data_IF_918399368840
#
_entry.id   IF_918399368840
#
_cell.length_a   1.000
_cell.length_b   1.000
_cell.length_c   1.000
_cell.angle_alpha   90.00
_cell.angle_beta   90.00
_cell.angle_gamma   90.00
#
_symmetry.space_group_name_H-M   'P 1'
#
loop_
_entity.id
_entity.type
_entity.pdbx_description
1 polymer ?
#
# COMPACT_ATOMS: atom_id res chain seq x y z
N UNK A 1 16.18 2.92 -35.22
CA UNK A 1 15.93 1.66 -33.85
C UNK A 1 14.54 1.64 -33.68
N UNK A 2 14.22 0.16 -33.48
CA UNK A 2 13.03 -0.15 -32.84
C UNK A 2 12.80 0.06 -31.52
N UNK A 3 11.36 0.94 -30.98
CA UNK A 3 11.03 1.32 -30.01
C UNK A 3 10.31 -0.17 -29.34
N UNK A 4 11.51 0.03 -28.16
CA UNK A 4 11.17 -1.56 -27.19
C UNK A 4 9.66 -1.25 -26.86
N UNK A 5 8.78 -2.03 -26.57
CA UNK A 5 7.60 -2.60 -26.01
C UNK A 5 7.47 -3.32 -24.74
N UNK A 6 7.24 -2.12 -23.57
CA UNK A 6 6.82 -3.20 -22.27
C UNK A 6 5.09 -3.16 -22.06
N UNK A 7 4.86 -4.46 -21.37
CA UNK A 7 3.81 -4.15 -20.74
C UNK A 7 3.55 -4.63 -19.67
N UNK A 8 3.11 -3.91 -18.73
CA UNK A 8 2.61 -4.03 -16.66
C UNK A 8 1.72 -4.28 -17.16
N UNK A 9 1.11 -5.33 -16.07
CA UNK A 9 0.31 -6.07 -16.02
C UNK A 9 -0.13 -5.45 -14.37
N UNK A 10 -1.36 -4.77 -14.32
CA UNK A 10 -1.81 -4.34 -12.91
C UNK A 10 -2.17 -2.89 -12.76
N UNK A 11 -3.00 -2.21 -12.24
CA UNK A 11 -3.37 -0.65 -12.05
C UNK A 11 -3.16 -0.74 -10.30
N UNK A 12 -2.41 -1.18 -9.74
CA UNK A 12 -2.12 -0.86 -8.16
C UNK A 12 -0.78 0.28 -8.11
N UNK A 13 -1.01 0.85 -6.76
CA UNK A 13 0.13 1.67 -6.72
C UNK A 13 1.55 0.93 -7.29
N UNK A 14 1.90 -0.08 -7.27
CA UNK A 14 3.50 -0.16 -8.17
C UNK A 14 3.31 -0.71 -9.30
N UNK A 15 2.36 -1.00 -10.26
CA UNK A 15 2.41 -0.65 -11.53
C UNK A 15 1.77 0.46 -12.48
N UNK A 16 1.13 1.72 -11.31
CA UNK A 16 1.28 2.75 -11.64
C UNK A 16 2.58 3.48 -11.84
N UNK A 17 3.21 3.47 -10.48
CA UNK A 17 4.39 4.31 -10.38
C UNK A 17 5.35 3.51 -11.42
N UNK A 18 5.61 1.94 -11.66
CA UNK A 18 6.69 1.79 -12.50
C UNK A 18 6.34 2.09 -13.98
N UNK A 19 5.20 2.35 -14.53
CA UNK A 19 4.74 2.78 -15.75
C UNK A 19 4.63 4.21 -15.95
N UNK A 20 4.81 5.37 -14.74
CA UNK A 20 5.17 6.41 -14.83
C UNK A 20 7.30 6.64 -14.85
N UNK A 21 7.52 5.75 -14.18
CA UNK A 21 8.87 5.89 -14.06
C UNK A 21 9.61 5.32 -15.36
N UNK A 22 8.88 4.12 -15.58
CA UNK A 22 9.47 4.13 -17.41
C UNK A 22 9.14 4.64 -18.44
N UNK A 23 7.69 5.56 -18.36
CA UNK A 23 6.95 6.58 -19.89
C UNK A 23 8.17 7.84 -20.30
N UNK A 24 9.65 8.01 -19.05
CA UNK A 24 10.80 8.89 -19.27
C UNK A 24 11.78 8.39 -20.10
N UNK A 25 11.10 6.97 -20.86
CA UNK A 25 12.36 6.20 -21.68
C UNK A 25 11.79 6.35 -22.68
N UNK A 26 12.46 6.64 -23.91
CA UNK A 26 12.12 6.17 -25.42
C UNK A 26 11.43 4.50 -25.77
N UNK A 27 10.88 4.10 -24.79
CA UNK A 27 9.57 3.05 -24.83
C UNK A 27 8.57 2.78 -25.12
N UNK A 28 7.15 1.72 -25.63
CA UNK A 28 5.96 1.61 -25.32
C UNK A 28 5.70 0.80 -24.45
N UNK A 29 4.79 1.52 -23.53
CA UNK A 29 3.86 0.93 -22.35
C UNK A 29 2.82 0.32 -22.24
N UNK A 30 2.32 -0.79 -22.72
CA UNK A 30 0.67 -0.84 -22.77
C UNK A 30 0.63 -1.81 -21.08
N UNK A 31 -0.39 -0.79 -20.11
CA UNK A 31 -0.25 -0.85 -18.98
C UNK A 31 -1.62 -1.71 -18.61
N UNK A 32 -1.89 -3.16 -18.61
CA UNK A 32 -3.03 -3.54 -18.10
C UNK A 32 -3.71 -3.72 -16.84
N UNK A 33 -5.25 -2.81 -17.23
CA UNK A 33 -5.80 -2.54 -15.61
C UNK A 33 -6.64 -3.80 -15.56
N UNK A 34 -7.05 -3.65 -14.18
CA UNK A 34 -8.39 -4.69 -14.13
C UNK A 34 -9.89 -4.33 -14.77
N UNK A 35 -10.14 -5.72 -14.99
CA UNK A 35 -11.52 -5.35 -16.53
C UNK A 35 -13.11 -5.50 -15.23
N UNK A 36 -12.72 -5.89 -13.90
CA UNK A 36 -13.91 -6.05 -12.99
C UNK A 36 -14.07 -4.51 -12.46
N UNK A 37 -15.23 -3.96 -12.96
CA UNK A 37 -16.06 -2.79 -12.49
C UNK A 37 -16.23 -3.65 -10.98
N UNK A 38 -15.73 -3.30 -9.83
CA UNK A 38 -16.21 -4.19 -8.84
C UNK A 38 -17.12 -3.19 -8.59
N UNK A 39 -18.71 -3.58 -8.52
CA UNK A 39 -19.98 -2.93 -7.96
C UNK A 39 -20.23 -2.42 -6.46
N UNK A 40 -18.97 -2.91 -5.43
CA UNK A 40 -18.61 -2.55 -4.14
C UNK A 40 -17.14 -2.26 -4.54
N UNK A 41 -16.85 -1.03 -4.68
CA UNK A 41 -15.74 -0.40 -3.85
C UNK A 41 -15.95 0.00 -2.32
N UNK A 42 -15.42 -1.05 -1.53
CA UNK A 42 -15.25 -0.92 -0.16
C UNK A 42 -14.11 0.13 -0.73
N UNK A 43 -14.65 1.35 0.35
CA UNK A 43 -13.68 2.44 0.59
C UNK A 43 -12.30 1.27 1.13
N UNK A 44 -10.83 1.74 0.32
CA UNK A 44 -9.62 1.54 0.67
C UNK A 44 -9.13 2.76 1.60
N UNK A 45 -9.61 1.81 3.03
CA UNK A 45 -8.81 2.95 4.09
C UNK A 45 -7.37 2.69 4.80
N UNK A 46 -6.79 1.69 3.65
CA UNK A 46 -5.41 1.55 3.57
C UNK A 46 -4.86 2.74 3.31
N UNK A 47 -3.26 2.66 4.46
CA UNK A 47 -2.59 3.98 4.26
C UNK A 47 -0.91 3.32 3.57
N UNK A 48 -0.19 4.06 3.35
CA UNK A 48 1.04 3.86 2.68
C UNK A 48 1.84 4.77 3.79
N UNK A 49 2.95 4.63 4.16
CA UNK A 49 3.97 5.29 4.59
C UNK A 49 4.63 4.75 3.72
N UNK A 50 5.69 6.20 3.21
CA UNK A 50 6.94 5.87 2.61
C UNK A 50 7.90 6.94 2.72
N UNK A 51 9.42 6.42 2.52
CA UNK A 51 10.30 7.36 3.22
C UNK A 51 10.71 8.21 2.15
N UNK A 52 11.04 9.69 2.72
CA UNK A 52 11.51 10.74 2.16
C UNK A 52 12.50 10.70 0.78
N UNK A 53 13.39 9.65 0.85
CA UNK A 53 13.76 9.20 -0.48
C UNK A 53 12.72 8.91 -1.43
N UNK A 54 11.88 7.80 -1.37
CA UNK A 54 10.74 7.42 -2.37
C UNK A 54 10.04 8.72 -2.63
N UNK A 55 9.67 9.71 -1.16
CA UNK A 55 8.96 10.25 -1.38
C UNK A 55 9.33 11.55 -2.95
N UNK A 56 10.68 12.33 -2.75
CA UNK A 56 11.68 12.91 -3.83
C UNK A 56 11.56 12.25 -4.53
N UNK A 57 11.77 10.81 -4.98
CA UNK A 57 11.45 10.22 -6.06
C UNK A 57 10.72 10.25 -6.94
N UNK A 58 9.42 9.77 -6.34
CA UNK A 58 7.87 10.16 -6.91
C UNK A 58 7.50 12.06 -7.06
N UNK A 59 8.09 12.53 -6.23
CA UNK A 59 7.55 13.89 -6.78
C UNK A 59 8.41 15.08 -7.80
N UNK A 60 9.81 14.17 -8.12
CA UNK A 60 10.40 14.65 -9.52
C UNK A 60 9.75 14.23 -10.61
N UNK A 61 9.01 12.85 -10.75
CA UNK A 61 8.11 12.42 -11.60
C UNK A 61 6.16 12.70 -11.79
N UNK A 62 5.65 13.38 -10.73
CA UNK A 62 4.61 13.54 -10.12
C UNK A 62 4.12 14.79 -9.72
N UNK A 63 3.26 15.58 -10.29
CA UNK A 63 2.74 16.82 -9.41
C UNK A 63 1.97 15.68 -7.72
N UNK A 64 2.68 16.20 -6.37
CA UNK A 64 2.22 15.25 -5.55
C UNK A 64 2.01 16.81 -5.03
N UNK A 65 1.30 17.06 -4.95
CA UNK A 65 0.02 18.38 -3.63
C UNK A 65 -0.38 18.18 -2.87
N UNK A 66 -0.33 18.43 -1.44
CA UNK A 66 -0.81 18.51 -0.10
C UNK A 66 -1.99 17.14 0.07
N UNK A 67 -2.00 16.25 -0.64
CA UNK A 67 -2.04 14.54 -0.04
C UNK A 67 -1.73 13.95 0.64
N UNK A 68 -0.80 14.20 1.54
CA UNK A 68 -0.25 13.56 2.14
C UNK A 68 0.23 13.80 4.09
N UNK A 69 0.36 13.11 4.65
CA UNK A 69 1.28 13.78 5.97
C UNK A 69 2.60 13.30 6.31
N UNK A 70 3.25 14.67 6.62
CA UNK A 70 4.70 14.05 6.76
C UNK A 70 5.02 14.28 8.59
N UNK A 71 5.46 12.88 8.58
CA UNK A 71 6.56 12.88 9.93
C UNK A 71 7.71 13.04 10.09
N UNK A 72 8.00 13.96 11.09
CA UNK A 72 9.55 14.03 11.92
C UNK A 72 9.90 13.00 12.30
N UNK A 73 9.05 12.22 13.60
CA UNK A 73 9.48 11.46 14.50
C UNK A 73 8.38 10.00 14.14
N UNK A 74 9.05 9.23 14.65
CA UNK A 74 8.85 7.54 14.56
C UNK A 74 9.14 7.28 16.26
N UNK A 75 8.35 6.88 17.53
CA UNK A 75 8.67 6.01 18.34
C UNK A 75 8.05 4.83 18.54
N UNK A 76 9.26 3.96 18.90
CA UNK A 76 8.87 2.65 19.25
C UNK A 76 8.86 2.22 20.50
N UNK A 77 7.93 1.75 20.90
CA UNK A 77 7.31 0.74 22.43
C UNK A 77 7.07 -0.60 21.88
N UNK A 78 7.51 -1.05 23.21
CA UNK A 78 6.95 -2.96 23.70
C UNK A 78 6.39 -2.73 24.95
N UNK A 79 6.00 -3.97 25.06
CA UNK A 79 4.92 -4.33 25.96
C UNK A 79 5.57 -5.20 27.15
N UNK A 80 6.01 -5.01 27.82
CA UNK A 80 6.66 -5.52 29.44
C UNK A 80 5.85 -5.76 30.02
N UNK A 81 5.59 -7.02 31.11
CA UNK A 81 4.06 -7.52 31.72
C UNK A 81 3.03 -6.36 32.19
N UNK A 82 2.44 -5.66 31.06
CA UNK A 82 1.56 -5.03 31.16
C UNK A 82 1.78 -3.23 31.34
N UNK A 83 3.18 -3.12 30.88
CA UNK A 83 3.93 -1.39 30.58
C UNK A 83 3.71 -1.51 29.30
N UNK A 84 4.15 -0.20 28.72
CA UNK A 84 4.28 0.10 27.57
C UNK A 84 5.72 0.79 28.01
N UNK A 85 6.76 0.71 27.06
CA UNK A 85 7.78 0.88 27.42
C UNK A 85 8.47 1.47 25.96
N UNK A 86 8.69 2.90 25.81
CA UNK A 86 9.48 3.47 25.15
C UNK A 86 10.88 2.92 24.97
N UNK A 87 11.66 2.11 23.80
CA UNK A 87 12.82 1.91 23.32
C UNK A 87 13.46 2.67 22.71
N UNK A 88 13.26 3.12 21.54
CA UNK A 88 13.55 3.67 20.53
C UNK A 88 12.77 4.85 19.85
N UNK A 89 13.33 6.23 19.80
CA UNK A 89 13.02 7.34 19.10
C UNK A 89 13.81 7.70 17.65
N UNK A 90 12.91 7.39 16.66
CA UNK A 90 13.64 8.35 15.75
C UNK A 90 13.13 9.78 15.22
N UNK A 91 13.97 10.52 15.65
CA UNK A 91 13.89 12.14 14.67
C UNK A 91 14.62 12.70 13.82
N UNK A 92 14.14 13.86 13.08
CA UNK A 92 15.18 14.27 11.89
C UNK A 92 14.84 15.73 12.20
N UNK A 93 15.48 17.03 12.62
CA UNK A 93 15.44 18.03 12.61
C UNK A 93 15.21 18.59 11.68
N UNK A 94 15.62 18.51 10.52
CA UNK A 94 15.28 19.21 9.13
C UNK A 94 15.14 18.43 8.17
N UNK A 95 14.76 17.00 8.20
CA UNK A 95 14.39 16.23 7.18
C UNK A 95 12.80 15.34 7.84
N UNK A 96 11.93 15.07 6.74
CA UNK A 96 10.79 14.19 7.11
C UNK A 96 11.60 12.70 7.22
N UNK A 97 10.91 11.85 8.11
CA UNK A 97 11.49 10.59 8.03
C UNK A 97 10.58 10.03 7.50
N UNK A 98 9.33 10.31 6.88
CA UNK A 98 7.95 9.56 6.50
C UNK A 98 6.75 10.53 5.86
N UNK A 99 6.68 9.93 4.44
CA UNK A 99 5.07 10.45 4.07
C UNK A 99 4.06 9.58 4.02
N UNK A 100 3.27 9.85 4.58
CA UNK A 100 1.66 8.95 4.58
C UNK A 100 1.05 9.40 3.71
N UNK A 101 0.00 8.48 3.05
CA UNK A 101 -0.61 8.74 1.89
C UNK A 101 -1.81 7.40 2.35
N UNK A 102 -3.40 8.25 1.71
CA UNK A 102 -4.43 7.29 1.72
C UNK A 102 -4.50 6.73 0.06
N UNK A 103 -4.78 5.35 0.22
CA UNK A 103 -4.17 4.85 -0.80
C UNK A 103 -4.94 5.20 -2.26
N UNK A 104 -5.90 5.61 -1.72
CA UNK A 104 -6.94 5.92 -2.94
C UNK A 104 -6.53 7.03 -3.32
N UNK A 105 -6.08 7.72 -2.75
CA UNK A 105 -5.37 9.79 -3.09
C UNK A 105 -4.19 9.52 -3.95
N UNK A 106 -3.68 8.36 -3.31
CA UNK A 106 -1.90 8.36 -4.51
C UNK A 106 -2.85 8.17 -5.90
N UNK A 107 -3.59 6.73 -5.33
CA UNK A 107 -3.87 6.26 -7.18
C UNK A 107 -4.31 7.17 -7.72
N UNK A 108 -5.08 7.76 -7.41
CA UNK A 108 -6.05 8.99 -8.46
C UNK A 108 -4.92 10.34 -9.02
N UNK A 109 -3.94 10.37 -7.63
CA UNK A 109 -2.65 11.22 -8.81
C UNK A 109 -1.64 10.02 -9.67
N UNK A 110 -1.70 9.00 -9.44
CA UNK A 110 -0.68 8.25 -10.32
C UNK A 110 -1.50 8.04 -11.84
N UNK A 111 -2.79 7.53 -11.43
CA UNK A 111 -3.83 7.31 -12.76
C UNK A 111 -3.89 8.96 -13.28
N UNK A 112 -4.30 10.17 -13.04
CA UNK A 112 -3.95 11.28 -13.59
C UNK A 112 -2.80 11.50 -13.98
N UNK A 113 -1.05 11.33 -13.55
CA UNK A 113 -0.28 11.43 -13.77
C UNK A 113 -0.17 10.64 -15.43
N UNK A 114 -0.61 8.84 -15.62
CA UNK A 114 -0.63 8.44 -16.70
C UNK A 114 -1.41 8.89 -17.87
N UNK A 115 -2.48 9.15 -17.49
CA UNK A 115 -3.41 9.80 -18.44
C UNK A 115 -3.22 11.01 -19.77
N UNK A 116 -2.10 11.22 -19.10
CA UNK A 116 -1.08 12.82 -19.93
C UNK A 116 -0.12 12.05 -20.31
N UNK A 117 0.36 10.92 -20.76
CA UNK A 117 1.20 10.33 -21.32
C UNK A 117 0.86 9.39 -22.30
N UNK A 118 1.73 10.18 -23.66
CA UNK A 118 1.80 9.71 -24.76
C UNK A 118 1.97 8.28 -25.39
N UNK A 119 2.94 8.07 -24.46
CA UNK A 119 3.66 6.42 -24.47
C UNK A 119 2.97 5.47 -23.74
N UNK A 120 2.10 5.76 -23.29
CA UNK A 120 1.49 4.94 -22.24
C UNK A 120 -0.08 4.33 -22.53
N UNK A 121 -0.32 3.18 -23.16
CA UNK A 121 -1.74 2.97 -23.60
C UNK A 121 -2.38 2.00 -22.43
N UNK A 122 -3.66 2.16 -22.27
CA UNK A 122 -4.37 1.85 -21.02
C UNK A 122 -5.04 0.98 -21.70
N UNK A 123 -4.95 -0.62 -20.86
CA UNK A 123 -5.65 -1.64 -22.13
C UNK A 123 -6.50 -2.44 -21.18
N UNK A 124 -8.34 -2.63 -21.15
CA UNK A 124 -8.99 -3.13 -20.55
C UNK A 124 -9.32 -4.84 -20.65
N UNK A 125 -8.58 -5.50 -21.39
CA UNK A 125 -8.72 -6.67 -21.46
C UNK A 125 -7.77 -8.10 -20.94
N UNK A 126 -8.92 -8.96 -20.37
CA UNK A 126 -8.88 -10.23 -20.07
C UNK A 126 -7.56 -10.67 -20.21
N UNK A 127 -6.15 -11.21 -19.76
CA UNK A 127 -5.17 -11.76 -20.47
C UNK A 127 -5.43 -13.57 -19.48
N UNK A 128 -5.15 -14.23 -20.72
CA UNK A 128 -5.50 -15.85 -20.22
C UNK A 128 -4.67 -15.97 -19.89
N UNK A 129 -3.14 -16.07 -20.39
CA UNK A 129 -1.41 -16.51 -20.36
C UNK A 129 -1.05 -15.91 -20.43
N UNK A 130 0.10 -16.15 -19.81
CA UNK A 130 1.75 -15.73 -19.81
C UNK A 130 2.62 -16.92 -20.45
N UNK A 131 3.19 -16.39 -21.39
CA UNK A 131 4.51 -17.55 -21.54
C UNK A 131 5.82 -16.79 -21.39
N UNK A 132 6.27 -17.20 -20.86
CA UNK A 132 7.89 -16.82 -20.53
C UNK A 132 8.97 -17.42 -20.86
N UNK A 133 8.96 -18.06 -21.95
CA UNK A 133 10.23 -18.26 -22.70
C UNK A 133 10.48 -17.47 -23.87
N UNK A 134 9.14 -16.75 -24.01
CA UNK A 134 9.08 -15.78 -25.01
C UNK A 134 8.00 -14.29 -24.91
N UNK A 135 8.43 -13.78 -23.65
CA UNK A 135 7.68 -13.04 -23.64
C UNK A 135 6.89 -12.71 -23.98
N UNK A 136 5.36 -13.38 -24.43
CA UNK A 136 4.35 -13.46 -24.80
C UNK A 136 3.27 -13.79 -24.13
N UNK A 137 2.07 -12.88 -24.30
CA UNK A 137 0.64 -13.36 -23.49
C UNK A 137 -0.49 -13.53 -24.85
N UNK A 138 -1.47 -14.29 -24.29
CA UNK A 138 -2.53 -14.50 -24.66
C UNK A 138 -3.52 -13.86 -24.54
N UNK A 139 -3.92 -12.76 -25.52
CA UNK A 139 -5.21 -12.22 -25.09
C UNK A 139 -6.34 -12.29 -25.99
N UNK A 140 -7.78 -12.58 -25.75
CA UNK A 140 -8.65 -13.49 -26.12
C UNK A 140 -8.46 -13.88 -27.82
N UNK A 141 -7.53 -14.47 -27.45
CA UNK A 141 -6.93 -16.11 -28.23
C UNK A 141 -6.10 -15.42 -29.34
N UNK A 142 -5.43 -14.51 -29.36
CA UNK A 142 -3.86 -13.62 -30.11
C UNK A 142 -3.23 -13.60 -29.35
N UNK A 143 -1.49 -13.91 -29.61
CA UNK A 143 -0.77 -13.86 -29.18
C UNK A 143 0.07 -12.57 -29.33
N UNK A 144 0.65 -11.88 -28.21
CA UNK A 144 1.20 -10.39 -28.58
C UNK A 144 2.01 -10.98 -27.33
N UNK A 145 3.68 -9.73 -28.07
CA UNK A 145 4.84 -10.00 -28.07
C UNK A 145 4.99 -9.19 -27.56
N UNK A 146 6.17 -8.57 -26.18
CA UNK A 146 6.55 -7.70 -25.51
C UNK A 146 8.17 -8.28 -25.27
N UNK A 147 9.01 -6.95 -25.11
CA UNK A 147 10.82 -6.88 -25.15
C UNK A 147 10.61 -7.29 -23.45
N UNK A 148 9.56 -6.74 -22.84
CA UNK A 148 9.70 -7.04 -21.21
C UNK A 148 7.93 -7.06 -20.76
N UNK A 149 7.82 -8.07 -20.11
CA UNK A 149 6.31 -8.06 -19.42
C UNK A 149 6.79 -8.17 -17.71
N UNK A 150 6.17 -7.21 -17.30
CA UNK A 150 6.42 -6.65 -15.57
C UNK A 150 5.20 -7.01 -14.71
N UNK A 151 5.03 -8.01 -14.14
CA UNK A 151 4.15 -8.37 -13.45
C UNK A 151 3.81 -7.68 -11.69
N UNK A 152 2.68 -6.64 -11.93
CA UNK A 152 2.58 -6.25 -10.23
C UNK A 152 1.04 -6.22 -9.92
N UNK A 153 0.11 -7.43 -10.23
CA UNK A 153 -1.20 -7.93 -9.66
C UNK A 153 -1.96 -7.84 -8.35
N UNK A 154 -0.31 -7.64 -7.35
CA UNK A 154 -0.69 -8.17 -6.16
C UNK A 154 -1.02 -9.67 -5.84
N UNK A 155 -1.09 -9.89 -4.82
CA UNK A 155 -0.63 -11.29 -4.01
C UNK A 155 -1.91 -12.65 -4.24
N UNK A 156 -3.26 -11.99 -4.32
CA UNK A 156 -4.36 -12.60 -4.77
C UNK A 156 -4.58 -13.14 -6.18
N UNK A 157 -3.82 -12.54 -6.95
CA UNK A 157 -3.64 -12.79 -8.74
C UNK A 157 -3.49 -14.46 -9.11
N UNK A 158 -4.64 -14.55 -9.94
CA UNK A 158 -4.62 -15.86 -10.86
C UNK A 158 -3.11 -16.27 -11.59
N UNK A 159 -2.72 -14.98 -11.96
CA UNK A 159 -1.22 -14.91 -12.69
C UNK A 159 -0.11 -14.77 -11.99
N UNK A 160 -0.34 -14.77 -10.37
CA UNK A 160 0.72 -14.93 -9.75
C UNK A 160 0.79 -16.03 -9.24
N UNK A 161 -0.27 -16.75 -9.07
CA UNK A 161 -0.45 -18.19 -8.73
C UNK A 161 0.18 -19.03 -10.05
N UNK A 162 -0.33 -19.02 -11.11
CA UNK A 162 0.73 -19.33 -12.71
C UNK A 162 2.50 -19.40 -12.44
N UNK A 163 2.52 -18.03 -12.08
CA UNK A 163 3.82 -18.10 -11.85
C UNK A 163 4.55 -18.58 -10.39
N UNK A 164 3.76 -18.75 -9.93
CA UNK A 164 4.23 -19.37 -8.38
C UNK A 164 4.50 -21.09 -8.19
N UNK A 165 3.54 -21.35 -9.08
CA UNK A 165 3.54 -22.91 -9.76
C UNK A 165 5.34 -23.49 -9.95
N UNK A 166 5.75 -22.60 -10.84
CA UNK A 166 7.22 -22.74 -10.64
C UNK A 166 8.20 -22.90 -10.10
N UNK A 167 8.27 -21.36 -9.02
CA UNK A 167 9.64 -21.46 -8.17
C UNK A 167 9.38 -20.55 -6.94
N UNK A 168 8.02 -20.77 -6.23
CA UNK A 168 7.72 -19.58 -5.36
C UNK A 168 7.73 -20.20 -4.38
N UNK A 169 8.50 -19.87 -3.31
CA UNK A 169 8.08 -20.37 -1.27
C UNK A 169 6.80 -19.49 -1.06
N UNK A 170 5.95 -20.27 -0.68
CA UNK A 170 4.76 -19.33 -0.11
C UNK A 170 5.03 -19.88 1.81
N UNK A 171 5.55 -18.79 2.51
CA UNK A 171 5.29 -18.65 3.66
C UNK A 171 3.85 -18.08 4.63
N UNK A 172 3.20 -19.29 5.03
CA UNK A 172 2.22 -18.32 5.64
C UNK A 172 2.35 -18.58 7.45
N UNK A 173 1.64 -16.44 7.35
CA UNK A 173 2.48 -16.04 8.98
C UNK A 173 1.60 -16.33 10.31
N UNK A 174 0.09 -16.93 9.69
CA UNK A 174 -0.66 -17.49 10.28
C UNK A 174 -1.53 -16.07 11.26
N UNK A 175 -0.99 -14.27 10.16
CA UNK A 175 -1.52 -13.51 10.69
C UNK A 175 -2.65 -12.61 10.04
N UNK A 176 -3.40 -11.84 10.60
CA UNK A 176 -4.20 -10.79 9.95
C UNK A 176 -3.86 -9.75 10.14
N UNK A 177 -4.04 -8.71 9.12
CA UNK A 177 -3.63 -7.27 9.54
C UNK A 177 -4.93 -6.76 9.45
N UNK A 178 -5.49 -6.00 10.75
CA UNK A 178 -6.85 -5.29 10.85
C UNK A 178 -6.45 -3.79 10.13
N UNK A 179 -7.11 -2.97 9.84
CA UNK A 179 -6.53 -1.47 9.53
C UNK A 179 -7.99 -1.16 9.95
N UNK A 180 -7.71 0.32 9.92
CA UNK A 180 -8.71 1.21 10.76
C UNK A 180 -8.33 3.01 10.46
N UNK A 181 -9.34 3.26 10.40
CA UNK A 181 -9.30 5.35 10.39
C UNK A 181 -9.57 5.39 11.66
N UNK A 182 -9.48 6.31 12.37
CA UNK A 182 -9.44 6.66 13.60
C UNK A 182 -9.42 8.40 13.57
N UNK A 183 -11.18 8.99 13.96
CA UNK A 183 -11.06 10.24 14.35
C UNK A 183 -10.94 10.72 15.98
N UNK A 184 -9.83 11.60 16.12
CA UNK A 184 -9.39 11.86 17.16
C UNK A 184 -9.57 13.45 17.83
N UNK A 185 -8.92 13.50 19.09
CA UNK A 185 -9.45 15.15 19.32
C UNK A 185 -7.93 15.61 19.73
N UNK A 186 -6.55 14.85 19.59
CA UNK A 186 -5.66 14.80 20.48
C UNK A 186 -4.44 15.63 19.33
N UNK A 187 -3.77 15.79 19.77
CA UNK A 187 -2.90 16.51 18.18
C UNK A 187 -1.88 15.25 17.98
N UNK A 188 -1.88 14.39 17.75
CA UNK A 188 -0.70 13.38 17.21
C UNK A 188 -0.06 14.13 15.95
N UNK A 189 0.92 14.05 16.16
CA UNK A 189 1.66 14.38 15.14
C UNK A 189 2.58 13.64 14.59
N UNK A 190 2.98 12.70 15.18
CA UNK A 190 4.14 11.36 15.24
C UNK A 190 3.74 10.06 14.67
N UNK A 191 4.28 9.22 14.47
CA UNK A 191 4.04 7.70 14.15
C UNK A 191 4.57 7.02 15.13
N UNK A 192 3.67 6.00 15.43
CA UNK A 192 4.22 5.46 16.86
C UNK A 192 3.89 3.72 16.15
N UNK A 193 5.00 3.03 16.90
CA UNK A 193 4.91 1.45 16.28
C UNK A 193 4.90 0.73 17.88
N UNK A 194 3.97 0.01 18.22
CA UNK A 194 3.79 -0.63 19.41
C UNK A 194 3.70 -2.54 19.19
N UNK A 195 4.99 -2.78 19.70
CA UNK A 195 5.14 -4.32 19.61
C UNK A 195 4.60 -4.92 21.03
N UNK A 196 3.33 -5.16 20.87
CA UNK A 196 2.45 -5.75 21.76
C UNK A 196 2.10 -7.37 22.07
N UNK A 197 2.15 -7.99 22.77
CA UNK A 197 1.75 -9.54 23.02
C UNK A 197 0.70 -10.10 21.86
N UNK A 198 -0.37 -9.69 21.23
CA UNK A 198 -1.10 -10.14 20.51
C UNK A 198 -0.94 -9.43 18.91
N UNK A 199 0.78 -9.01 19.20
CA UNK A 199 0.97 -8.41 17.57
C UNK A 199 1.54 -6.83 17.51
N UNK A 200 1.80 -6.34 16.34
CA UNK A 200 2.86 -5.54 16.34
C UNK A 200 1.59 -4.55 15.84
N UNK A 201 1.41 -3.09 16.68
CA UNK A 201 0.16 -2.04 16.15
C UNK A 201 0.98 -0.83 15.49
N UNK A 202 0.93 -0.15 14.73
CA UNK A 202 1.12 1.23 14.18
C UNK A 202 0.21 1.62 13.88
N UNK A 203 0.44 2.98 14.43
CA UNK A 203 -0.59 4.45 14.56
C UNK A 203 0.43 5.55 13.32
N UNK A 204 -0.06 5.74 12.35
CA UNK A 204 0.00 6.60 11.15
C UNK A 204 -0.40 7.76 11.52
N UNK A 205 -0.25 8.90 11.49
CA UNK A 205 -0.72 10.04 11.51
C UNK A 205 -1.60 10.81 10.23
N UNK A 206 -2.56 10.58 9.49
CA UNK A 206 -3.16 11.09 8.54
C UNK A 206 -3.70 12.56 7.90
N UNK A 207 -4.09 13.40 8.98
CA UNK A 207 -4.27 14.49 9.11
C UNK A 207 -3.75 15.11 10.57
N UNK A 208 -4.10 16.44 10.93
CA UNK A 208 -4.76 16.64 12.61
C UNK A 208 -5.16 15.81 13.76
N UNK A 209 -7.05 15.27 12.70
CA UNK A 209 -7.88 14.67 13.72
C UNK A 209 -7.93 13.58 13.55
N UNK A 210 -7.06 12.81 12.28
CA UNK A 210 -7.25 11.22 11.86
C UNK A 210 -6.10 10.53 12.09
N UNK A 211 -5.77 9.53 12.56
CA UNK A 211 -4.64 8.84 12.09
C UNK A 211 -5.35 7.17 11.39
N UNK A 212 -4.69 6.50 10.92
CA UNK A 212 -4.67 5.28 10.16
C UNK A 212 -4.17 4.38 11.30
N UNK A 213 -4.54 2.88 11.56
CA UNK A 213 -4.29 2.17 12.38
C UNK A 213 -3.90 0.77 11.27
N UNK A 214 -2.69 0.31 12.06
CA UNK A 214 -2.20 -0.91 11.25
C UNK A 214 -1.95 -2.17 12.25
N UNK A 215 -2.78 -3.03 12.72
CA UNK A 215 -2.76 -4.34 14.03
C UNK A 215 -2.73 -5.48 13.14
N UNK A 216 -1.19 -6.58 13.22
CA UNK A 216 -0.91 -7.22 12.99
C UNK A 216 -1.26 -8.41 14.05
N UNK A 217 -2.20 -9.18 13.90
CA UNK A 217 -2.62 -10.04 15.15
C UNK A 217 -2.75 -11.34 14.59
N UNK A 218 -2.61 -12.25 15.09
CA UNK A 218 -2.40 -13.82 15.14
C UNK A 218 -4.26 -14.42 14.77
N UNK A 219 -3.86 -15.52 13.69
CA UNK A 219 -5.38 -15.55 13.63
C UNK A 219 -6.36 -16.32 14.46
N UNK A 220 -5.93 -16.92 15.74
CA UNK A 220 -6.50 -17.43 16.83
C UNK A 220 -6.93 -16.44 17.82
N UNK A 221 -6.20 -14.92 17.68
CA UNK A 221 -7.39 -13.83 18.55
C UNK A 221 -8.10 -13.64 17.62
N UNK A 222 -7.33 -12.97 16.49
CA UNK A 222 -8.29 -12.44 15.30
C UNK A 222 -10.38 -12.96 15.64
N UNK A 223 -10.05 -15.13 15.17
CA UNK A 223 -11.26 -15.27 15.19
C UNK A 223 -12.25 -15.65 16.67
N UNK A 224 -11.60 -15.90 17.63
CA UNK A 224 -11.71 -15.60 19.17
C UNK A 224 -12.48 -14.05 19.37
N UNK A 225 -12.00 -13.29 19.10
CA UNK A 225 -12.16 -12.06 19.25
C UNK A 225 -13.24 -11.33 18.30
N UNK A 226 -13.35 -11.56 17.32
CA UNK A 226 -14.21 -11.17 15.70
C UNK A 226 -15.10 -10.49 16.13
N UNK A 227 -15.94 -10.47 16.77
CA UNK A 227 -17.11 -9.54 17.20
C UNK A 227 -17.33 -9.02 17.69
N UNK A 228 -16.00 -8.29 19.26
CA UNK A 228 -15.23 -7.63 20.45
C UNK A 228 -14.43 -6.68 19.59
N UNK A 229 -13.98 -6.80 18.26
CA UNK A 229 -12.65 -6.25 17.84
C UNK A 229 -12.83 -4.36 17.68
N UNK A 230 -13.69 -4.22 17.45
CA UNK A 230 -13.69 -2.53 17.08
C UNK A 230 -13.77 -2.39 18.95
N UNK A 231 -14.30 -2.34 19.76
CA UNK A 231 -14.07 -2.15 21.18
C UNK A 231 -12.81 -2.69 21.95
N UNK A 232 -12.23 -3.76 21.86
CA UNK A 232 -10.67 -4.05 21.83
C UNK A 232 -9.84 -3.22 21.37
N UNK A 233 -10.07 -3.00 20.41
CA UNK A 233 -8.99 -1.74 19.31
C UNK A 233 -9.27 -0.44 19.98
N UNK A 234 -10.15 -0.01 20.01
CA UNK A 234 -10.79 1.12 20.94
C UNK A 234 -9.99 1.33 22.44
N UNK A 235 -10.77 0.73 23.13
CA UNK A 235 -10.07 0.26 24.35
C UNK A 235 -8.10 0.35 24.49
N UNK A 236 -7.95 -0.49 23.62
CA UNK A 236 -6.24 -0.35 23.71
C UNK A 236 -5.57 0.50 22.93
N UNK A 237 -6.34 1.49 22.13
CA UNK A 237 -5.78 3.00 21.60
C UNK A 237 -5.70 3.81 22.63
N UNK A 238 -6.88 4.00 23.46
CA UNK A 238 -6.86 4.74 24.38
C UNK A 238 -5.89 4.33 26.10
N UNK A 239 -5.53 3.33 26.00
CA UNK A 239 -4.22 2.91 26.60
C UNK A 239 -2.92 3.28 26.36
N UNK A 240 -2.98 3.12 25.20
CA UNK A 240 -1.18 3.08 23.98
C UNK A 240 -1.56 4.51 23.86
N UNK A 241 -2.09 5.50 24.10
CA UNK A 241 -2.04 6.99 23.80
C UNK A 241 -2.68 7.79 24.86
N UNK A 242 -2.51 7.42 26.02
CA UNK A 242 -3.00 8.01 27.72
C UNK A 242 -4.60 8.55 27.45
N UNK A 243 -5.21 7.84 27.36
CA UNK A 243 -6.45 8.62 26.81
C UNK A 243 -7.32 9.48 26.10
N UNK A 244 -6.10 9.57 24.41
CA UNK A 244 -6.76 10.42 23.66
C UNK A 244 -8.27 10.10 23.56
N UNK A 245 -8.95 11.14 23.43
CA UNK A 245 -10.56 10.90 22.86
C UNK A 245 -10.59 10.52 21.50
N UNK A 246 -11.41 9.37 21.32
CA UNK A 246 -11.79 8.69 20.20
C UNK A 246 -13.17 8.83 19.52
N UNK A 247 -13.55 9.98 18.66
CA UNK A 247 -14.65 10.08 18.70
C UNK A 247 -15.29 8.87 17.34
N UNK A 248 -14.13 8.36 16.38
CA UNK A 248 -15.36 7.46 15.40
C UNK A 248 -13.93 6.55 15.10
N UNK A 249 -14.48 5.25 14.63
CA UNK A 249 -13.25 4.05 14.24
C UNK A 249 -14.04 4.03 12.58
N UNK A 250 -13.58 3.53 11.32
CA UNK A 250 -14.20 3.17 10.63
C UNK A 250 -13.14 2.11 10.06
#
# INVERSE_FOLDING_TARGET
MNIQKICIIGDGLAGLSTAIILSKENIQIDLYVGTKKTRNLKIDNRTTAISESSYKFLRERVKIKNIFYSCKEINLFYEDQKKILNFLNFEEKDKKLMYIFKNNNLKKILEKAISIKKNITLVKKKITHINYSDSSMLINKKKIFYDLIIVSTGSKSSINNEIANTRSIKKNYKEIAITAIVKHDSKINKAYQFFLKEGPLAILPTNKFFFSIVWSVNNFFFNKNKKLLKELLTNKIKILLNNTKINRIE
#
